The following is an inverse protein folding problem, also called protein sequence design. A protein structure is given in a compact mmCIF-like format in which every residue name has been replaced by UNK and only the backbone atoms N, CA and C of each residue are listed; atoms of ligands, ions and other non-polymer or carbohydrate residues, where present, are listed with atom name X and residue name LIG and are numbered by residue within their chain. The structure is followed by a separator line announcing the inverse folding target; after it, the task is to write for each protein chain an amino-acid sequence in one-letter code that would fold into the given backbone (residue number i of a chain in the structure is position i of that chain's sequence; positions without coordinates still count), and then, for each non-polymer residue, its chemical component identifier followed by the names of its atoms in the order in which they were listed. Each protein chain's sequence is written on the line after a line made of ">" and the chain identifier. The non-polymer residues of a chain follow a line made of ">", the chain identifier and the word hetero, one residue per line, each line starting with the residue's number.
data_IF_744641056759
#
_entry.id   IF_744641056759
#
_cell.length_a   1.000
_cell.length_b   1.000
_cell.length_c   1.000
_cell.angle_alpha   90.00
_cell.angle_beta   90.00
_cell.angle_gamma   90.00
#
_symmetry.space_group_name_H-M   'P 1'
#
loop_
_entity.id
_entity.type
_entity.pdbx_description
1 polymer ?
#
# COMPACT_ATOMS: atom_id res chain seq x y z
N UNK A 1 -21.48 -0.55 17.39
CA UNK A 1 -20.56 -0.19 18.74
C UNK A 1 -20.05 1.46 18.10
N UNK A 2 -19.82 2.48 18.64
CA UNK A 2 -19.03 3.61 18.73
C UNK A 2 -17.96 3.05 18.95
N UNK A 3 -16.67 3.76 17.43
CA UNK A 3 -15.46 3.73 17.87
C UNK A 3 -14.59 4.42 18.96
N UNK A 4 -13.87 4.26 19.59
CA UNK A 4 -13.22 4.30 20.98
C UNK A 4 -12.76 5.71 21.27
N UNK A 5 -12.69 6.67 22.55
CA UNK A 5 -12.29 7.90 22.26
C UNK A 5 -10.71 8.16 21.77
N UNK A 6 -9.89 7.34 22.08
CA UNK A 6 -8.65 7.10 21.97
C UNK A 6 -8.89 7.30 20.48
N UNK A 7 -9.12 6.54 19.42
CA UNK A 7 -9.84 6.50 17.95
C UNK A 7 -10.30 8.06 17.64
N UNK A 8 -10.91 8.76 18.01
CA UNK A 8 -11.40 10.02 18.13
C UNK A 8 -10.48 11.33 18.08
N UNK A 9 -9.41 10.94 19.29
CA UNK A 9 -8.46 11.83 20.15
C UNK A 9 -7.56 11.82 18.66
N UNK A 10 -7.11 10.47 17.98
CA UNK A 10 -5.56 10.59 16.99
C UNK A 10 -6.65 11.51 15.58
N UNK A 11 -7.86 10.71 15.27
CA UNK A 11 -8.48 10.81 14.11
C UNK A 11 -8.36 12.71 13.96
N UNK A 12 -9.13 13.22 15.53
CA UNK A 12 -8.69 15.29 15.29
C UNK A 12 -7.59 15.48 14.54
N UNK A 13 -6.77 14.68 15.21
CA UNK A 13 -5.14 15.34 14.99
C UNK A 13 -4.58 14.92 13.76
N UNK A 14 -4.54 13.94 12.84
CA UNK A 14 -4.46 13.52 11.74
C UNK A 14 -5.69 14.08 10.51
N UNK A 15 -6.30 14.30 10.73
CA UNK A 15 -7.64 15.00 9.79
C UNK A 15 -7.03 16.30 9.19
N UNK A 16 -7.07 15.86 7.53
CA UNK A 16 -6.88 16.86 6.59
C UNK A 16 -7.25 17.14 5.82
N UNK A 17 -9.27 17.02 5.98
CA UNK A 17 -10.12 17.48 5.35
C UNK A 17 -10.52 18.95 5.47
N UNK A 18 -10.61 19.34 3.77
CA UNK A 18 -10.51 20.53 3.34
C UNK A 18 -9.23 21.28 3.16
N UNK A 19 -8.03 20.79 3.80
CA UNK A 19 -6.48 21.20 3.48
C UNK A 19 -5.77 21.24 1.99
N UNK A 20 -7.13 20.65 0.78
CA UNK A 20 -6.35 21.01 -0.50
C UNK A 20 -7.50 21.28 -1.28
N UNK A 21 -8.73 21.58 -0.36
CA UNK A 21 -9.92 22.52 -0.84
C UNK A 21 -10.87 21.68 -0.69
N UNK A 22 -12.59 21.87 -0.66
CA UNK A 22 -13.55 20.90 -0.40
C UNK A 22 -14.16 19.58 -1.41
N UNK A 23 -13.51 19.98 -3.03
CA UNK A 23 -13.35 19.28 -3.95
C UNK A 23 -12.18 18.21 -4.29
N UNK A 24 -11.29 18.69 -3.29
CA UNK A 24 -9.89 17.46 -3.47
C UNK A 24 -10.14 15.76 -3.27
N UNK A 25 -9.33 15.05 -3.80
CA UNK A 25 -9.77 13.98 -4.14
C UNK A 25 -8.80 12.62 -4.25
N UNK A 26 -7.60 13.25 -4.00
CA UNK A 26 -6.37 12.47 -3.67
C UNK A 26 -5.61 12.95 -2.66
N UNK A 27 -5.78 13.48 -1.82
CA UNK A 27 -5.54 13.87 -0.21
C UNK A 27 -3.68 14.45 0.06
N UNK A 28 -3.44 13.12 0.40
CA UNK A 28 -1.90 13.55 1.30
C UNK A 28 -0.86 13.59 -0.76
N UNK A 29 -1.34 12.59 -1.63
CA UNK A 29 -1.18 13.00 -2.95
C UNK A 29 -0.81 14.17 -3.27
N UNK A 30 -1.53 15.50 -2.76
CA UNK A 30 -0.75 16.84 -3.32
C UNK A 30 0.52 17.20 -3.25
N UNK A 31 0.93 16.50 -1.93
CA UNK A 31 2.51 16.91 -1.52
C UNK A 31 3.34 16.29 -2.62
N UNK A 32 3.00 15.49 -3.63
CA UNK A 32 4.04 15.27 -4.50
C UNK A 32 4.24 16.10 -5.42
N UNK A 33 4.69 16.73 -5.58
CA UNK A 33 5.09 18.25 -6.13
C UNK A 33 5.92 17.71 -6.95
N UNK A 34 6.30 18.86 -8.33
CA UNK A 34 7.16 18.09 -9.57
C UNK A 34 8.79 18.62 -8.65
N UNK A 35 9.04 19.42 -7.57
CA UNK A 35 9.83 19.20 -6.83
C UNK A 35 10.12 18.18 -5.81
N UNK A 36 9.67 17.53 -5.60
CA UNK A 36 9.53 16.33 -4.85
C UNK A 36 9.56 15.18 -5.80
N UNK A 37 9.66 15.06 -6.91
CA UNK A 37 9.45 14.00 -8.13
C UNK A 37 11.48 14.60 -8.66
N UNK A 38 11.59 15.75 -9.07
CA UNK A 38 13.13 16.18 -9.09
C UNK A 38 14.12 15.30 -8.04
N UNK A 39 13.80 15.72 -6.46
CA UNK A 39 14.72 15.03 -6.10
C UNK A 39 14.71 13.93 -5.95
N UNK A 40 13.64 13.12 -5.86
CA UNK A 40 13.75 11.76 -6.15
C UNK A 40 14.41 11.23 -7.26
N UNK A 41 14.15 11.75 -8.58
CA UNK A 41 15.02 11.50 -9.63
C UNK A 41 16.36 11.61 -9.47
N UNK A 42 17.19 12.64 -8.45
CA UNK A 42 18.30 12.94 -7.90
C UNK A 42 19.44 11.83 -6.96
N UNK A 43 17.86 10.83 -6.62
CA UNK A 43 18.46 9.44 -5.57
C UNK A 43 19.02 8.83 -6.15
N UNK A 44 18.79 8.67 -7.41
CA UNK A 44 19.44 7.19 -8.54
C UNK A 44 20.74 7.46 -9.01
N UNK A 45 21.29 6.52 -8.77
CA UNK A 45 23.02 6.45 -8.47
C UNK A 45 23.34 5.29 -9.33
N UNK A 46 22.77 3.94 -9.27
CA UNK A 46 23.75 2.82 -10.09
C UNK A 46 22.49 2.56 -11.24
N UNK A 47 21.44 2.75 -11.00
CA UNK A 47 19.89 2.60 -11.62
C UNK A 47 19.68 0.79 -11.52
N UNK A 48 20.14 0.18 -10.20
CA UNK A 48 19.49 -0.73 -10.29
C UNK A 48 18.45 -0.83 -9.74
N UNK A 49 17.43 -1.47 -10.42
CA UNK A 49 15.95 -1.62 -10.38
C UNK A 49 15.34 -2.80 -9.49
N UNK A 50 14.73 -2.81 -8.83
CA UNK A 50 14.01 -3.76 -7.82
C UNK A 50 12.38 -3.97 -8.11
N UNK A 51 12.05 -4.96 -8.30
CA UNK A 51 10.77 -5.04 -8.62
C UNK A 51 10.62 -5.49 -7.16
N UNK A 52 8.89 -4.40 -6.88
CA UNK A 52 8.47 -5.13 -5.23
C UNK A 52 7.00 -5.71 -5.81
N UNK A 53 6.19 -6.21 -6.38
CA UNK A 53 5.26 -7.11 -6.35
C UNK A 53 5.40 -8.67 -5.93
N UNK A 54 4.55 -8.89 -5.79
CA UNK A 54 4.04 -10.55 -5.82
C UNK A 54 3.56 -11.08 -7.10
N UNK A 55 4.00 -11.77 -7.75
CA UNK A 55 3.54 -12.60 -8.65
C UNK A 55 1.50 -12.82 -8.67
N UNK A 56 0.65 -12.31 -9.63
CA UNK A 56 -0.61 -12.45 -9.71
C UNK A 56 -0.82 -13.68 -10.37
N UNK A 57 -1.28 -14.77 -9.41
CA UNK A 57 -1.35 -16.04 -9.31
C UNK A 57 -2.32 -16.65 -8.92
N UNK A 58 -3.28 -17.83 -9.32
CA UNK A 58 -4.35 -18.53 -8.34
C UNK A 58 -3.86 -18.63 -6.90
N UNK A 59 -2.97 -19.50 -6.24
CA UNK A 59 -2.22 -19.52 -5.12
C UNK A 59 -1.65 -18.82 -4.73
N UNK A 60 -2.00 -17.33 -4.96
CA UNK A 60 -1.33 -16.08 -4.47
C UNK A 60 -1.44 -15.68 -3.05
N UNK A 61 -1.37 -14.79 -2.16
CA UNK A 61 -1.88 -14.54 -1.08
C UNK A 61 -2.85 -14.74 -0.24
N UNK A 62 -3.52 -14.54 -1.28
CA UNK A 62 -5.21 -14.32 -0.41
C UNK A 62 -4.95 -15.85 0.00
N UNK A 63 -5.72 -16.40 1.04
CA UNK A 63 -6.14 -17.66 1.55
C UNK A 63 -7.37 -17.70 1.88
N UNK A 64 -8.52 -17.01 1.54
CA UNK A 64 -9.59 -17.27 2.01
C UNK A 64 -10.10 -16.41 3.55
N UNK A 65 -9.21 -15.84 4.24
CA UNK A 65 -9.54 -14.79 5.52
C UNK A 65 -10.25 -14.28 5.87
N UNK A 66 -10.15 -13.19 4.33
CA UNK A 66 -10.88 -12.12 4.55
C UNK A 66 -11.93 -12.34 2.95
N UNK A 67 -13.30 -12.56 3.63
CA UNK A 67 -14.10 -12.97 2.85
C UNK A 67 -14.76 -11.90 1.59
N UNK A 68 -14.55 -13.07 -0.03
CA UNK A 68 -14.78 -11.96 -0.74
C UNK A 68 -13.69 -11.55 -1.85
N UNK A 69 -12.16 -11.60 -1.09
CA UNK A 69 -11.29 -11.27 -1.96
C UNK A 69 -10.23 -12.75 -2.66
N UNK A 70 -10.40 -12.63 -3.69
CA UNK A 70 -9.99 -14.23 -4.98
C UNK A 70 -8.38 -13.54 -5.30
N UNK A 71 -7.96 -14.78 -5.26
CA UNK A 71 -6.54 -14.64 -6.01
C UNK A 71 -7.05 -14.97 -7.85
N UNK A 72 -5.91 -14.27 -8.25
CA UNK A 72 -6.46 -14.30 -9.90
C UNK A 72 -6.66 -15.50 -10.63
N UNK A 73 -7.91 -15.66 -11.05
CA UNK A 73 -8.28 -16.31 -12.01
C UNK A 73 -7.88 -16.04 -13.52
N UNK A 74 -7.27 -16.46 -14.01
CA UNK A 74 -6.54 -16.34 -15.57
C UNK A 74 -6.68 -16.93 -16.56
N UNK A 75 -7.63 -16.84 -17.59
CA UNK A 75 -7.84 -18.37 -18.66
C UNK A 75 -7.51 -17.51 -19.81
N UNK A 76 -7.16 -18.14 -21.03
CA UNK A 76 -7.01 -18.05 -22.17
C UNK A 76 -8.96 -18.07 -23.26
N UNK A 77 -8.93 -16.44 -23.25
CA UNK A 77 -9.83 -16.27 -24.33
C UNK A 77 -9.41 -16.97 -25.78
N UNK A 78 -8.33 -16.88 -26.16
CA UNK A 78 -8.46 -17.29 -27.49
C UNK A 78 -6.84 -17.93 -28.03
N UNK A 79 -6.53 -18.92 -28.83
CA UNK A 79 -5.16 -19.56 -28.75
C UNK A 79 -4.70 -19.77 -30.26
N UNK A 80 -3.82 -19.12 -30.34
CA UNK A 80 -3.15 -18.92 -31.95
C UNK A 80 -4.18 -19.27 -33.02
N UNK A 81 -5.02 -18.12 -32.46
CA UNK A 81 -5.97 -17.83 -33.45
C UNK A 81 -5.38 -17.23 -34.89
N UNK A 82 -5.74 -17.83 -35.90
CA UNK A 82 -5.30 -17.17 -37.33
C UNK A 82 -6.91 -16.00 -37.82
N UNK A 83 -6.29 -14.67 -37.95
CA UNK A 83 -7.22 -13.69 -37.86
C UNK A 83 -7.73 -13.39 -38.84
N UNK A 84 -6.71 -13.67 -40.19
CA UNK A 84 -6.96 -13.17 -41.28
C UNK A 84 -7.22 -14.39 -42.29
N UNK A 85 -7.16 -15.55 -41.97
CA UNK A 85 -6.89 -16.52 -43.41
C UNK A 85 -6.42 -17.88 -42.85
N UNK A 86 -6.06 -19.10 -43.06
CA UNK A 86 -5.16 -19.79 -43.12
C UNK A 86 -3.49 -19.57 -43.36
N UNK A 87 -3.18 -19.29 -42.38
CA UNK A 87 -1.20 -19.47 -42.74
C UNK A 87 -0.85 -17.57 -42.55
N UNK A 88 -1.92 -17.25 -42.21
CA UNK A 88 -1.76 -15.72 -41.60
C UNK A 88 -1.13 -15.84 -40.18
N UNK A 89 -0.94 -14.36 -39.74
CA UNK A 89 -0.77 -14.36 -38.52
C UNK A 89 -1.39 -14.77 -37.68
N UNK A 90 -1.13 -15.39 -36.34
CA UNK A 90 -1.81 -15.82 -35.44
C UNK A 90 -1.72 -15.16 -34.01
N UNK A 91 -2.88 -15.05 -33.25
CA UNK A 91 -2.71 -14.07 -31.76
C UNK A 91 -3.22 -15.17 -30.58
N UNK A 92 -2.95 -14.85 -29.27
CA UNK A 92 -3.19 -15.83 -28.05
C UNK A 92 -3.53 -14.36 -27.28
N UNK A 93 -5.23 -14.39 -26.83
CA UNK A 93 -5.78 -13.52 -25.60
C UNK A 93 -6.19 -14.21 -24.47
N UNK A 94 -6.05 -13.46 -23.90
CA UNK A 94 -6.61 -13.89 -22.14
C UNK A 94 -7.40 -12.60 -21.54
N UNK A 95 -7.73 -13.49 -20.42
CA UNK A 95 -8.99 -12.51 -19.27
C UNK A 95 -8.37 -12.88 -18.09
N UNK A 96 -8.31 -12.00 -16.97
CA UNK A 96 -8.65 -12.52 -15.61
C UNK A 96 -9.75 -11.96 -14.67
N UNK A 97 -10.01 -12.00 -13.11
CA UNK A 97 -11.06 -12.04 -12.51
C UNK A 97 -9.89 -12.08 -11.20
N UNK A 98 -10.12 -11.04 -10.43
CA UNK A 98 -9.50 -10.74 -9.64
C UNK A 98 -10.09 -9.60 -8.89
N UNK A 99 -9.97 -10.14 -6.82
CA UNK A 99 -9.97 -8.82 -6.25
C UNK A 99 -8.84 -7.79 -6.53
N UNK A 100 -9.58 -6.65 -6.73
CA UNK A 100 -8.25 -5.66 -7.25
C UNK A 100 -7.02 -5.40 -5.76
N UNK A 101 -7.71 -5.72 -4.40
CA UNK A 101 -6.63 -6.35 -3.22
C UNK A 101 -5.79 -7.14 -3.55
N UNK A 102 -5.96 -8.46 -4.24
CA UNK A 102 -5.83 -9.62 -4.02
C UNK A 102 -4.18 -9.92 -4.11
N UNK A 103 -3.56 -9.23 -4.81
CA UNK A 103 -1.80 -9.30 -4.90
C UNK A 103 -1.16 -8.04 -4.02
N UNK A 104 -0.01 -7.52 -4.99
CA UNK A 104 -0.19 -5.94 -4.08
C UNK A 104 -0.76 -5.46 -4.54
N UNK A 105 -0.86 -3.88 -3.88
CA UNK A 105 -1.95 -3.56 -4.18
C UNK A 105 -1.95 -1.70 -3.53
N UNK A 106 -2.74 -1.09 -3.89
CA UNK A 106 -2.71 0.20 -3.39
C UNK A 106 -4.13 0.27 -2.72
N UNK A 107 -4.84 0.31 -1.68
CA UNK A 107 -5.81 0.87 -1.41
C UNK A 107 -6.26 2.44 -2.03
N UNK A 108 -7.52 2.60 -2.38
CA UNK A 108 -8.17 3.99 -2.54
C UNK A 108 -8.18 4.15 -1.31
N UNK A 109 -8.92 5.70 -1.13
CA UNK A 109 -9.64 6.86 0.16
C UNK A 109 -10.83 6.67 -0.03
N UNK A 110 -11.94 5.16 -0.65
CA UNK A 110 -12.83 4.79 -0.69
C UNK A 110 -12.79 3.46 -0.17
N UNK A 111 -11.84 2.86 0.25
CA UNK A 111 -11.25 1.70 0.73
C UNK A 111 -12.64 1.23 1.59
N UNK A 112 -12.04 2.20 2.82
CA UNK A 112 -12.36 1.92 4.39
C UNK A 112 -13.88 3.60 4.42
N UNK A 113 -14.67 2.85 5.11
CA UNK A 113 -15.44 4.31 5.51
C UNK A 113 -15.63 4.05 6.81
N UNK A 114 -16.00 5.00 7.86
CA UNK A 114 -16.11 5.50 9.12
C UNK A 114 -16.87 6.46 9.44
N UNK A 115 -17.87 6.02 10.70
CA UNK A 115 -19.28 7.01 10.87
C UNK A 115 -20.13 7.61 10.21
N UNK A 116 -20.20 6.58 8.61
CA UNK A 116 -20.85 7.27 7.22
C UNK A 116 -20.05 7.76 6.80
N UNK A 117 -18.49 8.23 6.65
CA UNK A 117 -17.53 8.83 5.44
C UNK A 117 -16.48 8.35 5.37
N UNK A 118 -16.16 9.01 4.19
CA UNK A 118 -15.10 8.42 3.05
C UNK A 118 -14.18 9.88 2.77
N UNK A 119 -13.12 10.20 2.72
CA UNK A 119 -11.87 11.05 2.66
C UNK A 119 -13.10 12.31 2.91
N UNK A 120 -12.73 13.60 3.19
CA UNK A 120 -12.64 14.70 2.94
C UNK A 120 -14.43 14.69 3.21
N UNK A 121 -15.44 13.98 3.86
CA UNK A 121 -16.31 14.31 4.08
C UNK A 121 -17.66 13.34 3.47
N UNK A 122 -16.77 12.73 2.43
CA UNK A 122 -17.42 12.61 1.72
C UNK A 122 -18.79 11.42 1.75
N UNK A 123 -20.10 11.22 1.69
CA UNK A 123 -20.78 10.43 2.30
C UNK A 123 -20.25 8.98 1.50
N UNK A 124 -19.94 8.14 2.28
CA UNK A 124 -19.87 6.46 1.69
C UNK A 124 -21.37 5.94 1.46
N UNK A 125 -22.42 6.42 1.36
CA UNK A 125 -23.14 5.46 0.38
C UNK A 125 -23.06 6.33 -1.04
N UNK A 126 -22.02 6.86 -1.59
CA UNK A 126 -21.56 7.41 -2.72
C UNK A 126 -21.21 6.02 -3.57
N UNK A 127 -20.37 4.82 -2.78
CA UNK A 127 -20.05 3.66 -3.68
C UNK A 127 -21.36 2.78 -3.61
N UNK A 128 -21.55 2.69 -4.92
CA UNK A 128 -22.78 1.86 -5.10
C UNK A 128 -22.24 0.32 -5.57
N UNK A 129 -23.50 -0.43 -5.71
CA UNK A 129 -23.29 -1.99 -6.34
C UNK A 129 -22.94 -1.93 -7.68
N UNK A 130 -23.04 -1.14 -8.70
CA UNK A 130 -22.64 -0.57 -9.56
C UNK A 130 -21.25 -0.64 -10.44
N UNK A 131 -20.39 -1.09 -9.02
CA UNK A 131 -18.93 -1.26 -8.99
C UNK A 131 -18.19 -0.05 -9.10
N UNK A 132 -18.52 1.22 -8.73
CA UNK A 132 -17.91 2.25 -8.32
C UNK A 132 -18.23 3.29 -7.13
N UNK A 133 -17.78 4.18 -6.96
CA UNK A 133 -16.87 5.17 -6.09
C UNK A 133 -17.59 6.32 -6.76
N UNK A 134 -18.37 7.37 -6.63
CA UNK A 134 -18.43 8.77 -7.38
C UNK A 134 -17.14 9.64 -7.01
N UNK A 135 -16.65 9.54 -5.98
CA UNK A 135 -15.22 10.48 -5.20
C UNK A 135 -14.87 9.43 -5.11
N UNK A 136 -13.00 10.20 -5.31
CA UNK A 136 -11.81 9.44 -4.71
C UNK A 136 -11.28 7.84 -5.29
N UNK A 137 -11.82 7.39 -6.08
CA UNK A 137 -11.77 6.15 -6.65
C UNK A 137 -10.31 6.41 -7.35
N UNK A 138 -9.70 5.03 -7.03
CA UNK A 138 -7.84 4.83 -7.33
C UNK A 138 -7.69 5.17 -8.52
N UNK A 139 -8.35 5.70 -9.63
CA UNK A 139 -8.58 6.22 -11.07
C UNK A 139 -7.89 8.10 -10.37
N UNK A 140 -8.13 8.80 -9.63
CA UNK A 140 -7.68 10.32 -9.51
C UNK A 140 -6.23 10.02 -8.86
N UNK A 141 -5.80 8.67 -8.19
CA UNK A 141 -4.61 8.88 -7.83
C UNK A 141 -3.34 8.57 -9.44
N UNK A 142 -3.12 9.61 -10.01
CA UNK A 142 -2.47 9.28 -11.15
C UNK A 142 -1.06 9.89 -11.62
N UNK A 143 -0.41 10.19 -10.40
CA UNK A 143 0.98 10.62 -10.66
C UNK A 143 1.60 10.13 -9.42
N UNK A 144 1.66 8.53 -9.11
CA UNK A 144 2.59 8.04 -7.84
C UNK A 144 3.81 7.48 -8.26
N UNK A 145 5.11 8.65 -8.74
CA UNK A 145 6.40 8.37 -8.77
C UNK A 145 6.70 9.73 -7.83
N UNK A 146 7.81 9.29 -6.72
CA UNK A 146 8.52 10.21 -6.00
C UNK A 146 9.58 9.32 -5.14
N UNK A 147 9.97 10.12 -4.27
CA UNK A 147 11.07 9.53 -3.19
C UNK A 147 10.68 8.09 -2.82
N UNK A 148 11.08 7.29 -2.71
CA UNK A 148 10.71 5.82 -1.73
C UNK A 148 11.80 6.14 -1.00
N UNK A 149 11.33 5.84 0.71
CA UNK A 149 12.20 5.72 1.74
C UNK A 149 11.64 4.02 2.56
N UNK A 150 13.05 3.42 2.39
CA UNK A 150 12.60 2.40 2.90
C UNK A 150 13.02 1.75 4.43
N UNK A 151 12.03 1.87 5.10
CA UNK A 151 12.39 1.82 6.88
C UNK A 151 12.28 0.01 7.29
N UNK A 152 13.21 -0.74 7.40
CA UNK A 152 13.57 -1.75 7.19
C UNK A 152 13.60 -2.01 8.80
N UNK A 153 12.46 -1.61 9.62
CA UNK A 153 12.12 -2.38 11.33
C UNK A 153 12.44 -3.70 11.67
N UNK A 154 12.79 -4.90 10.58
CA UNK A 154 13.02 -5.68 11.58
C UNK A 154 14.37 -5.98 11.41
N UNK A 155 15.07 -5.30 10.58
CA UNK A 155 16.63 -5.26 10.43
C UNK A 155 17.45 -4.49 11.16
N UNK A 156 16.77 -3.15 11.53
CA UNK A 156 16.69 -2.18 12.63
C UNK A 156 16.73 -3.07 13.92
N UNK A 157 15.71 -3.54 13.92
CA UNK A 157 15.71 -4.76 15.40
C UNK A 157 16.69 -6.00 15.70
N UNK A 158 17.61 -5.83 14.32
CA UNK A 158 18.83 -7.43 14.15
C UNK A 158 18.11 -8.45 13.95
N UNK A 159 17.09 -8.46 13.49
CA UNK A 159 16.13 -9.86 12.41
C UNK A 159 15.32 -9.56 11.57
N UNK A 160 15.54 -11.21 11.07
CA UNK A 160 14.99 -11.22 9.63
C UNK A 160 13.73 -11.17 9.23
N UNK A 161 12.44 -11.08 10.43
CA UNK A 161 11.43 -10.71 10.70
C UNK A 161 10.69 -10.78 11.58
N UNK A 162 9.90 -9.77 11.99
CA UNK A 162 9.35 -9.50 13.50
C UNK A 162 8.58 -10.44 13.97
N UNK A 163 8.20 -10.96 15.31
CA UNK A 163 7.00 -11.27 15.86
C UNK A 163 5.81 -11.35 14.98
N UNK A 164 5.10 -11.91 14.68
CA UNK A 164 3.49 -12.01 14.41
C UNK A 164 2.39 -11.06 15.61
N UNK A 165 3.04 -11.15 17.00
CA UNK A 165 2.21 -10.01 17.68
C UNK A 165 3.12 -8.64 17.91
N UNK A 166 3.64 -8.34 16.77
CA UNK A 166 4.76 -7.18 16.87
C UNK A 166 3.76 -5.26 16.16
N UNK A 167 3.39 -5.02 16.90
CA UNK A 167 2.63 -3.56 16.36
C UNK A 167 3.78 -2.84 16.20
N UNK A 168 4.12 -2.36 14.99
CA UNK A 168 5.17 -1.45 14.47
C UNK A 168 5.25 -0.17 14.82
N UNK A 169 5.71 0.49 16.24
CA UNK A 169 5.23 1.88 17.02
C UNK A 169 5.96 3.01 16.06
N UNK A 170 5.31 3.97 16.45
CA UNK A 170 6.53 5.86 16.19
C UNK A 170 7.59 5.56 16.37
N UNK A 171 8.26 4.65 17.31
CA UNK A 171 10.25 4.69 17.76
C UNK A 171 10.30 3.40 17.12
N UNK A 172 9.82 2.68 16.51
CA UNK A 172 9.97 1.67 15.59
C UNK A 172 10.40 2.46 14.30
N UNK A 173 9.41 3.31 14.00
CA UNK A 173 9.69 3.94 12.73
C UNK A 173 10.96 4.85 12.72
N UNK A 174 11.13 5.77 13.92
CA UNK A 174 12.23 5.98 14.11
C UNK A 174 13.78 5.50 13.89
N UNK A 175 13.46 4.45 15.11
CA UNK A 175 14.70 3.49 15.04
C UNK A 175 15.11 2.96 13.80
N UNK A 176 14.22 2.75 12.96
CA UNK A 176 14.74 2.25 11.30
C UNK A 176 14.74 3.23 10.67
N UNK A 177 14.40 4.96 10.57
CA UNK A 177 15.03 5.74 10.01
C UNK A 177 16.51 6.10 10.14
N UNK A 178 16.72 5.96 11.39
CA UNK A 178 17.91 6.07 12.17
C UNK A 178 19.28 4.62 11.78
N UNK A 179 18.78 3.97 11.52
CA UNK A 179 19.40 2.18 10.81
C UNK A 179 19.61 2.46 9.42
N UNK A 180 18.92 3.39 9.14
CA UNK A 180 19.14 3.67 7.20
C UNK A 180 19.81 4.65 7.56
N UNK A 181 19.83 5.81 8.21
CA UNK A 181 20.48 6.71 7.89
C UNK A 181 19.48 7.71 6.60
N UNK A 182 18.32 7.79 7.47
CA UNK A 182 17.27 8.44 6.26
C UNK A 182 16.33 9.42 6.79
N UNK A 183 16.13 10.83 6.82
CA UNK A 183 15.27 11.60 7.07
C UNK A 183 13.75 10.92 5.80
N UNK A 184 12.60 10.94 6.39
CA UNK A 184 11.73 11.16 5.78
C UNK A 184 11.31 12.56 5.83
N UNK A 185 10.39 12.68 4.31
CA UNK A 185 10.30 14.46 4.08
C UNK A 185 9.09 14.00 3.76
N UNK A 186 8.30 15.46 3.51
CA UNK A 186 6.97 15.85 2.76
C UNK A 186 7.16 15.10 1.30
N UNK A 187 6.12 14.58 0.99
CA UNK A 187 5.99 13.92 -0.51
C UNK A 187 6.64 12.97 -0.53
N UNK A 188 7.22 12.42 0.27
CA UNK A 188 7.77 10.98 0.43
C UNK A 188 6.89 9.78 0.51
N UNK A 189 7.19 8.39 -0.37
CA UNK A 189 6.29 7.47 0.04
C UNK A 189 7.24 6.53 1.19
N UNK A 190 7.01 6.05 2.07
CA UNK A 190 7.26 5.59 3.12
C UNK A 190 7.02 3.94 2.80
N UNK A 191 8.00 2.80 2.78
CA UNK A 191 7.80 1.71 2.69
C UNK A 191 8.20 0.71 4.05
N UNK A 192 7.11 0.48 4.61
CA UNK A 192 7.71 -0.42 5.93
C UNK A 192 7.67 -1.93 6.03
N UNK A 193 9.24 -2.42 5.94
CA UNK A 193 9.25 -3.69 6.02
C UNK A 193 9.07 -4.52 7.53
N UNK A 194 8.52 -5.16 7.64
CA UNK A 194 8.52 -6.30 9.12
C UNK A 194 8.84 -7.58 8.59
N UNK A 195 9.44 -7.98 7.28
CA UNK A 195 9.92 -9.46 6.77
C UNK A 195 8.66 -10.45 6.73
N UNK A 196 7.88 -10.40 6.94
CA UNK A 196 6.53 -10.81 6.96
C UNK A 196 6.44 -11.69 5.74
N UNK A 197 6.28 -10.64 4.71
CA UNK A 197 6.76 -11.53 2.71
C UNK A 197 7.20 -13.05 2.86
N UNK A 198 8.34 -13.15 3.81
CA UNK A 198 9.59 -14.22 3.95
C UNK A 198 8.37 -15.50 4.50
N UNK A 199 7.26 -15.59 4.86
CA UNK A 199 6.26 -16.32 5.18
C UNK A 199 5.77 -17.02 3.78
N UNK A 200 5.32 -16.01 3.50
CA UNK A 200 4.73 -16.46 1.96
C UNK A 200 5.47 -16.95 0.93
N UNK A 201 7.15 -16.13 1.16
CA UNK A 201 8.12 -16.59 0.22
C UNK A 201 8.26 -18.31 0.83
N UNK A 202 8.48 -18.97 1.86
CA UNK A 202 8.69 -20.11 2.00
C UNK A 202 7.53 -21.24 2.02
N UNK A 203 6.64 -20.67 1.39
CA UNK A 203 5.40 -21.04 1.21
C UNK A 203 3.94 -21.33 1.95
N UNK A 204 4.58 -20.59 3.18
CA UNK A 204 3.48 -20.39 4.41
C UNK A 204 2.68 -19.39 4.67
N UNK A 205 1.51 -20.10 3.81
CA UNK A 205 0.62 -18.90 3.64
C UNK A 205 -0.34 -18.54 4.53
N UNK A 206 -0.42 -19.52 5.44
CA UNK A 206 -1.21 -19.25 6.45
C UNK A 206 -0.10 -18.23 7.76
N UNK A 207 0.95 -18.99 7.85
CA UNK A 207 1.98 -18.03 8.80
C UNK A 207 2.26 -16.75 8.28
N UNK A 208 2.12 -16.41 6.78
CA UNK A 208 1.79 -15.03 6.25
C UNK A 208 0.55 -13.98 6.98
N UNK A 209 -0.71 -15.02 6.43
CA UNK A 209 -2.05 -14.34 6.52
C UNK A 209 -1.97 -13.75 7.85
N UNK A 210 -1.61 -14.69 9.18
CA UNK A 210 -1.93 -14.70 10.41
C UNK A 210 -1.42 -15.52 11.76
N UNK A 211 -0.56 -15.39 12.78
CA UNK A 211 -0.86 -13.27 13.51
C UNK A 211 0.15 -13.00 12.39
N UNK A 212 -0.22 -11.67 12.40
CA UNK A 212 0.71 -10.71 11.26
C UNK A 212 0.93 -9.43 12.25
N UNK A 213 2.56 -9.15 12.28
CA UNK A 213 2.99 -7.78 12.48
C UNK A 213 2.68 -6.96 11.91
N UNK A 214 2.67 -5.52 11.78
CA UNK A 214 1.42 -4.37 11.69
C UNK A 214 1.67 -3.39 11.68
N UNK A 215 1.58 -1.99 11.38
CA UNK A 215 1.39 -0.65 11.70
C UNK A 215 0.44 -0.71 13.19
N UNK A 216 1.11 0.17 14.06
CA UNK A 216 0.13 0.52 15.38
C UNK A 216 -0.80 1.61 15.08
N UNK A 217 -1.88 1.70 15.91
CA UNK A 217 -2.34 3.06 15.58
C UNK A 217 -2.09 3.96 15.91
N UNK A 218 -1.03 4.39 16.66
CA UNK A 218 0.05 5.80 16.78
C UNK A 218 0.63 6.11 15.29
N UNK A 219 0.86 5.26 14.58
CA UNK A 219 1.68 5.55 13.33
C UNK A 219 0.98 6.93 12.53
N UNK A 220 -0.25 6.72 12.51
CA UNK A 220 -0.58 7.76 11.41
C UNK A 220 -0.40 8.89 12.14
N UNK A 221 -0.42 9.51 13.51
CA UNK A 221 0.13 11.10 13.35
C UNK A 221 1.47 10.65 13.41
N UNK A 222 2.44 9.79 13.68
CA UNK A 222 4.01 9.78 12.63
C UNK A 222 4.25 10.52 11.53
N UNK A 223 2.86 9.39 10.68
CA UNK A 223 3.10 10.14 8.83
C UNK A 223 2.69 11.49 8.74
N UNK A 224 1.43 11.80 9.40
CA UNK A 224 0.70 13.21 9.77
C UNK A 224 2.00 14.21 9.87
N UNK A 225 2.93 13.85 10.82
CA UNK A 225 3.83 15.23 11.14
C UNK A 225 4.68 15.35 10.01
N UNK A 226 4.98 14.19 9.38
CA UNK A 226 6.25 14.42 8.13
C UNK A 226 5.69 14.63 6.74
N UNK A 227 4.59 15.18 6.54
CA UNK A 227 3.32 14.71 5.60
C UNK A 227 3.84 13.69 4.40
N UNK A 228 3.87 12.22 4.69
CA UNK A 228 4.21 11.43 4.23
C UNK A 228 3.02 11.40 2.88
N UNK A 229 3.42 11.16 2.18
CA UNK A 229 1.96 11.21 0.86
C UNK A 229 1.46 9.62 0.44
N UNK A 230 2.15 8.52 0.97
CA UNK A 230 1.62 7.41 0.65
C UNK A 230 2.52 6.28 1.75
N UNK A 231 2.32 4.96 2.06
CA UNK A 231 2.68 4.60 3.09
C UNK A 231 2.43 2.84 2.27
N UNK A 232 2.98 2.11 2.00
CA UNK A 232 3.18 0.60 2.00
C UNK A 232 4.05 -0.09 2.91
N UNK A 233 3.38 -1.70 2.87
CA UNK A 233 4.07 -2.64 3.46
C UNK A 233 3.99 -3.90 2.88
N UNK A 234 4.55 -5.03 3.64
CA UNK A 234 4.47 -6.49 3.71
C UNK A 234 4.13 -6.77 3.62
N UNK A 235 2.84 -6.92 4.64
CA UNK A 235 2.18 -7.91 5.00
C UNK A 235 0.71 -7.34 4.74
N UNK A 236 -0.74 -8.80 5.10
CA UNK A 236 -1.31 -8.99 4.42
C UNK A 236 -2.59 -7.99 4.98
N UNK A 237 -2.45 -7.11 6.11
CA UNK A 237 -3.96 -6.50 7.12
C UNK A 237 -3.05 -4.84 7.16
N UNK A 238 -1.85 -4.86 6.62
CA UNK A 238 -1.27 -3.47 6.65
C UNK A 238 -1.01 -3.04 8.11
N UNK A 239 -1.88 -3.20 9.35
CA UNK A 239 -1.81 -3.07 10.58
C UNK A 239 -1.90 -3.99 11.32
N UNK A 240 -1.26 -4.20 12.64
CA UNK A 240 -1.26 -5.31 13.47
C UNK A 240 -2.20 -6.22 13.73
N UNK A 241 -2.58 -7.29 13.06
CA UNK A 241 -3.27 -8.46 13.26
C UNK A 241 -3.01 -9.55 14.40
N UNK A 242 -3.97 -9.61 15.37
CA UNK A 242 -4.92 -9.91 15.85
C UNK A 242 -4.84 -7.98 16.34
N UNK A 243 -6.30 -7.34 16.34
CA UNK A 243 -5.59 -6.01 16.54
C UNK A 243 -5.05 -5.50 17.52
N UNK A 244 -4.51 -4.28 17.89
CA UNK A 244 -3.83 -3.90 19.68
C UNK A 244 -4.70 -3.65 20.50
N UNK A 245 -6.30 -3.08 19.91
CA UNK A 245 -7.46 -2.63 21.31
C UNK A 245 -8.86 -4.04 20.37
N UNK A 246 -8.66 -4.14 21.11
CA UNK A 246 -10.38 -5.64 21.63
C UNK A 246 -11.29 -4.75 20.60
N UNK A 247 -12.07 -5.57 19.98
CA UNK A 247 -12.98 -4.97 19.08
C UNK A 247 -12.99 -3.35 18.30
N UNK A 248 -11.35 -3.13 18.28
CA UNK A 248 -11.49 -1.86 17.04
C UNK A 248 -10.41 -2.79 16.00
N UNK A 249 -11.55 -2.99 14.89
CA UNK A 249 -10.99 -3.34 13.57
C UNK A 249 -10.67 -2.15 12.62
N UNK A 250 -9.26 -2.37 11.56
CA UNK A 250 -8.98 -1.63 10.81
C UNK A 250 -8.75 0.20 11.36
N UNK A 251 -8.57 0.49 12.18
CA UNK A 251 -7.98 1.47 12.84
C UNK A 251 -6.89 2.23 12.59
N UNK A 252 -5.92 1.86 11.86
CA UNK A 252 -4.92 2.75 10.98
C UNK A 252 -5.80 2.69 9.55
N UNK A 253 -6.11 1.69 8.86
CA UNK A 253 -7.02 2.32 7.21
C UNK A 253 -8.03 3.51 7.79
N UNK A 254 -8.98 3.38 8.74
CA UNK A 254 -9.45 4.62 8.81
C UNK A 254 -9.20 5.46 9.31
N UNK A 255 -8.27 5.81 9.63
CA UNK A 255 -7.35 7.26 9.74
C UNK A 255 -6.08 7.32 8.95
N UNK A 256 -5.92 6.56 8.30
CA UNK A 256 -4.92 6.86 7.00
C UNK A 256 -5.68 7.30 5.81
N UNK A 257 -6.80 6.28 5.36
CA UNK A 257 -7.23 6.41 3.96
C UNK A 257 -8.58 7.57 4.23
N UNK A 258 -9.42 7.74 5.75
CA UNK A 258 -10.52 9.17 5.60
C UNK A 258 -10.02 9.85 6.71
N UNK A 259 -9.67 9.81 7.15
CA UNK A 259 -9.18 10.94 7.92
C UNK A 259 -7.91 11.79 7.31
N UNK A 260 -6.94 11.54 6.95
CA UNK A 260 -5.64 12.01 6.47
C UNK A 260 -5.63 11.75 4.80
N UNK A 261 -6.65 11.12 4.24
CA UNK A 261 -6.49 10.80 2.72
C UNK A 261 -5.18 10.43 2.41
N UNK A 262 -4.67 9.70 2.67
CA UNK A 262 -2.88 8.87 2.29
C UNK A 262 -3.75 7.63 2.05
N UNK A 263 -3.40 6.90 0.93
CA UNK A 263 -3.19 6.14 0.06
C UNK A 263 -2.37 4.92 0.81
N UNK A 264 -2.38 3.80 0.94
CA UNK A 264 -1.80 2.43 1.79
C UNK A 264 -1.89 1.58 0.99
N UNK A 265 -1.04 0.68 0.95
CA UNK A 265 -0.17 -0.49 -0.06
C UNK A 265 0.14 -1.57 0.82
N UNK A 266 -0.40 -2.68 0.67
CA UNK A 266 -0.19 -3.80 1.11
C UNK A 266 0.53 -5.77 -0.06
N UNK A 267 1.07 -6.09 0.90
CA UNK A 267 1.27 -7.07 0.00
C UNK A 267 2.65 -6.81 -0.42
N UNK A 268 3.66 -5.93 -0.37
CA UNK A 268 4.50 -5.56 -0.96
C UNK A 268 5.96 -6.28 -0.99
N UNK A 269 7.07 -6.97 -1.86
CA UNK A 269 7.73 -7.63 -0.94
C UNK A 269 8.81 -6.82 -1.46
N UNK A 270 9.35 -6.49 -0.26
CA UNK A 270 10.72 -6.24 0.18
C UNK A 270 11.60 -5.91 0.47
N UNK A 271 12.07 -7.31 0.26
CA UNK A 271 12.94 -8.39 1.11
C UNK A 271 14.23 -8.12 -0.36
N UNK A 272 14.41 -8.06 -1.45
CA UNK A 272 15.13 -8.18 -2.46
C UNK A 272 15.89 -6.48 -2.07
N UNK A 273 14.53 -5.24 -1.69
CA UNK A 273 14.64 -4.63 -1.78
C UNK A 273 15.60 -4.04 -0.28
N UNK A 274 15.39 -4.82 0.84
CA UNK A 274 15.98 -4.31 2.03
C UNK A 274 17.47 -4.52 1.55
N UNK A 275 17.65 -6.43 0.89
CA UNK A 275 19.10 -6.51 0.74
C UNK A 275 20.11 -5.57 -0.39
N UNK A 276 19.22 -4.86 -1.44
CA UNK A 276 19.96 -3.81 -2.18
C UNK A 276 20.36 -2.61 -1.50
N UNK A 277 18.99 -2.09 -0.32
CA UNK A 277 19.71 -1.32 0.14
C UNK A 277 20.91 -1.17 1.25
N UNK A 278 20.94 -2.18 1.96
CA UNK A 278 21.90 -2.57 2.91
C UNK A 278 23.39 -2.83 1.96
N UNK A 279 23.06 -3.56 0.69
CA UNK A 279 24.56 -3.61 -0.02
C UNK A 279 25.17 -1.75 -0.41
N UNK A 280 23.89 -1.26 -0.74
CA UNK A 280 24.13 -0.03 -1.31
C UNK A 280 24.80 1.13 0.14
N UNK A 281 24.06 0.94 1.24
CA UNK A 281 23.95 2.11 2.32
C UNK A 281 23.04 2.90 2.43
N UNK A 282 21.80 2.51 1.21
CA UNK A 282 21.43 3.75 1.32
C UNK A 282 19.80 3.08 1.14
N UNK A 283 18.63 3.68 1.88
CA UNK A 283 17.54 3.59 2.39
C UNK A 283 16.31 4.52 1.55
N UNK A 284 16.94 5.91 0.22
CA UNK A 284 15.96 6.79 -0.23
C UNK A 284 16.24 6.37 -1.72
N UNK A 285 15.29 6.02 -2.52
CA UNK A 285 15.30 5.79 -4.07
C UNK A 285 14.09 6.21 -4.62
N UNK A 286 14.37 6.45 -6.03
CA UNK A 286 13.17 6.64 -6.57
C UNK A 286 12.45 6.00 -7.03
N UNK A 287 10.83 5.80 -6.51
CA UNK A 287 9.79 5.01 -6.54
C UNK A 287 8.94 5.26 -7.98
N UNK A 288 8.75 4.53 -8.61
CA UNK A 288 7.31 3.89 -9.42
C UNK A 288 6.55 3.32 -9.03
N UNK A 289 5.34 3.41 -8.84
CA UNK A 289 4.07 2.44 -8.05
C UNK A 289 2.24 3.28 -8.91
N UNK A 290 2.92 3.17 -10.31
CA UNK A 290 1.50 4.24 -10.23
C UNK A 290 0.32 2.99 -10.42
N UNK A 291 -0.65 3.46 -10.04
CA UNK A 291 -1.94 2.47 -9.84
C UNK A 291 -2.27 2.24 -11.35
N UNK A 292 -3.47 0.83 -11.65
CA UNK A 292 -3.94 0.97 -12.56
C UNK A 292 -5.32 1.85 -11.89
N UNK A 293 -5.51 2.35 -13.21
CA UNK A 293 -6.72 3.02 -13.27
C UNK A 293 -8.36 3.22 -13.53
N UNK A 294 -8.28 1.98 -12.51
CA UNK A 294 -10.05 1.59 -12.27
C UNK A 294 -11.21 2.47 -11.87
N UNK A 295 -11.61 3.00 -12.95
CA UNK A 295 -12.94 3.85 -12.56
C UNK A 295 -13.35 3.85 -11.55
N UNK A 296 -13.43 4.45 -10.79
CA UNK A 296 -14.79 4.39 -9.22
C UNK A 296 -14.27 3.37 -8.01
N UNK A 297 -12.62 2.60 -8.53
CA UNK A 297 -11.82 1.49 -8.12
C UNK A 297 -11.69 1.59 -6.80
N UNK A 298 -12.10 1.09 -5.41
CA UNK A 298 -11.67 0.73 -4.27
C UNK A 298 -10.34 0.55 -4.10
N UNK A 299 -9.38 0.54 -5.08
CA UNK A 299 -8.01 -0.06 -4.76
C UNK A 299 -7.79 -0.56 -6.11
N UNK A 300 -6.24 -0.84 -6.38
CA UNK A 300 -5.71 -1.69 -7.87
C UNK A 300 -4.73 -2.25 -7.12
N UNK A 301 -4.80 -3.70 -8.10
CA UNK A 301 -3.23 -4.19 -8.57
C UNK A 301 -2.55 -3.20 -8.78
N UNK A 302 -0.93 -2.89 -8.37
CA UNK A 302 0.30 -2.64 -8.76
C UNK A 302 1.78 -3.40 -8.96
N UNK A 303 2.35 -3.14 -9.84
CA UNK A 303 3.85 -3.22 -10.33
C UNK A 303 4.97 -2.30 -9.42
N UNK A 304 4.64 -1.94 -8.20
CA UNK A 304 6.24 -1.06 -7.63
C UNK A 304 7.69 -1.30 -8.47
N UNK A 305 8.26 -0.36 -8.70
CA UNK A 305 9.54 -0.57 -8.76
C UNK A 305 10.27 0.54 -8.35
N UNK A 306 11.35 -0.26 -7.24
CA UNK A 306 12.12 1.13 -6.64
C UNK A 306 13.63 1.22 -7.74
N UNK A 307 14.27 2.32 -7.79
CA UNK A 307 14.90 2.86 -8.64
C UNK A 307 16.79 3.14 -7.81
N UNK A 308 17.81 2.93 -7.72
CA UNK A 308 18.64 2.71 -6.63
C UNK A 308 19.56 3.92 -7.48
#
# INVERSE_FOLDING_TARGET
>A
MSLPAAFHEIAKRVNNWGRWGQDDEIGTLNLVTDEVVREAVATVRTGHRVPLAVDLKQDGVQTGMIPGRVNPLHVMVQINQELFGPGTVATSDDAVTLGLQAGTHWDALTHVSHSGHLYNGRPATTITPHGRSEFSGIHTARHLVSRGVLLDVAAAKGLDRLPGDHAVTPEDLDEAADFGGVTVRSGDIVLVRTGQMQSYAAGDRHGYAFPSPGLSIRTPEWFHARDVAAVANDTLTFEIFPPEIEDLWLPVHALDLVEMGMLQGQNWNLEALSTACAQERRYAFLLSAMPEPFVGGTGTPVAPVAVL
#
